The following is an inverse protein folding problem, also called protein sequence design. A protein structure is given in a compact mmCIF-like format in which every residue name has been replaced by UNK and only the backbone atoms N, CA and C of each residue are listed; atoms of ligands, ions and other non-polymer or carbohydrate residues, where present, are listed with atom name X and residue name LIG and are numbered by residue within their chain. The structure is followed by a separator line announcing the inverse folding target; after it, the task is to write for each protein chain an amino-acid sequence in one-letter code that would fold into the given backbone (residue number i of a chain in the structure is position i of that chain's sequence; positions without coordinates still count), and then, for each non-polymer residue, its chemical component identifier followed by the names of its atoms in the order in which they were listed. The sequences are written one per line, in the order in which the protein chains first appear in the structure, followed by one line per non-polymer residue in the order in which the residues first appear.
data_IF_759195779313
#
_entry.id   IF_759195779313
#
_cell.length_a   1.000
_cell.length_b   1.000
_cell.length_c   1.000
_cell.angle_alpha   90.00
_cell.angle_beta   90.00
_cell.angle_gamma   90.00
#
_symmetry.space_group_name_H-M   'P 1'
#
loop_
_entity.id
_entity.type
_entity.pdbx_description
1 polymer ?
#
# COMPACT_ATOMS: atom_id res chain seq x y z
N UNK A 1 -20.33 -8.71 -0.71
CA UNK A 1 -18.96 -8.38 -0.24
C UNK A 1 -18.14 -7.59 -1.25
N UNK A 2 -17.78 -6.33 -0.94
CA UNK A 2 -17.05 -5.20 -1.83
C UNK A 2 -15.86 -5.07 -0.88
N UNK A 3 -15.21 -3.97 -1.79
CA UNK A 3 -13.76 -3.67 -1.86
C UNK A 3 -14.03 -2.13 -1.55
N UNK A 4 -13.60 -1.46 -0.59
CA UNK A 4 -13.41 0.17 0.15
C UNK A 4 -11.81 0.55 0.59
N UNK A 5 -11.90 1.34 0.13
CA UNK A 5 -10.39 2.31 0.01
C UNK A 5 -10.50 3.23 1.25
N UNK A 6 -9.53 2.69 2.03
CA UNK A 6 -9.46 3.93 2.92
C UNK A 6 -7.87 4.50 2.68
N UNK A 7 -7.77 5.97 2.91
CA UNK A 7 -6.71 6.72 2.75
C UNK A 7 -6.51 7.03 4.10
N UNK A 8 -5.09 7.32 4.27
CA UNK A 8 -4.24 8.35 5.58
C UNK A 8 -3.07 9.18 5.03
N UNK A 9 -3.37 10.40 5.05
CA UNK A 9 -2.28 11.24 4.56
C UNK A 9 -0.97 10.53 5.38
N UNK A 10 0.39 10.00 4.72
CA UNK A 10 1.76 10.13 5.51
C UNK A 10 2.11 11.44 5.99
N UNK A 11 2.96 11.55 7.06
CA UNK A 11 3.87 12.83 7.71
C UNK A 11 4.70 13.15 6.78
N UNK A 12 5.30 11.39 6.70
CA UNK A 12 6.63 12.14 5.98
C UNK A 12 6.62 11.07 4.41
N UNK A 13 7.43 11.43 3.38
CA UNK A 13 7.38 10.93 2.06
C UNK A 13 8.17 9.82 2.06
N UNK A 14 7.46 8.22 1.50
CA UNK A 14 8.52 7.42 1.90
C UNK A 14 9.14 6.89 1.08
N UNK A 15 9.32 7.51 -0.50
CA UNK A 15 10.20 7.38 -1.91
C UNK A 15 10.51 8.84 -2.56
N UNK A 16 11.73 8.99 -2.87
CA UNK A 16 12.11 9.78 -3.56
C UNK A 16 12.24 11.50 -3.02
N UNK A 17 12.98 12.37 -4.01
CA UNK A 17 13.54 13.61 -3.03
C UNK A 17 12.02 14.68 -2.88
N UNK A 18 12.14 15.08 -1.62
CA UNK A 18 11.68 16.28 -1.07
C UNK A 18 10.81 17.24 -2.27
N UNK A 19 9.77 18.10 -2.70
CA UNK A 19 9.35 18.73 -3.35
C UNK A 19 9.59 20.01 -2.51
N UNK A 20 9.41 20.10 -1.47
CA UNK A 20 9.18 21.50 -0.83
C UNK A 20 8.27 20.90 0.44
N UNK A 21 7.82 22.09 1.25
CA UNK A 21 7.60 21.93 2.82
C UNK A 21 5.97 21.94 2.23
N UNK A 22 5.10 21.29 3.09
CA UNK A 22 3.55 21.13 3.02
C UNK A 22 3.38 22.68 3.91
N UNK A 23 2.41 23.25 3.83
CA UNK A 23 1.78 24.51 4.06
C UNK A 23 0.36 24.41 4.22
N UNK A 24 -0.32 24.92 4.84
CA UNK A 24 -1.52 24.74 5.37
C UNK A 24 -2.01 26.04 4.77
N UNK A 25 -3.57 25.89 5.31
CA UNK A 25 -4.15 26.88 3.85
C UNK A 25 -4.40 28.77 3.90
N UNK A 26 -3.40 29.04 5.19
CA UNK A 26 -3.05 30.14 5.94
C UNK A 26 -1.17 30.34 5.35
N UNK A 27 -0.56 29.54 4.51
CA UNK A 27 0.79 29.32 4.23
C UNK A 27 1.79 29.40 4.94
N UNK A 28 1.22 28.42 6.09
CA UNK A 28 2.29 28.40 7.51
C UNK A 28 3.10 27.10 7.20
N UNK A 29 3.87 26.85 7.55
CA UNK A 29 4.49 25.20 7.71
C UNK A 29 3.94 24.40 8.64
N UNK A 30 3.56 22.97 8.02
CA UNK A 30 3.21 22.28 8.96
C UNK A 30 3.88 21.24 9.13
N UNK A 31 3.88 20.65 10.85
CA UNK A 31 4.44 20.02 11.76
C UNK A 31 3.81 18.94 12.25
N UNK A 32 4.85 17.93 12.36
CA UNK A 32 4.16 16.43 13.16
C UNK A 32 4.24 16.42 14.16
N UNK A 33 3.30 15.46 14.94
CA UNK A 33 3.16 15.43 16.47
C UNK A 33 4.90 15.40 17.29
N UNK A 34 6.15 14.55 16.07
CA UNK A 34 7.21 14.66 16.77
C UNK A 34 7.95 16.43 16.54
N UNK A 35 7.58 17.04 15.90
CA UNK A 35 8.21 18.45 15.59
C UNK A 35 9.17 17.91 14.35
N UNK A 36 8.72 17.32 13.57
CA UNK A 36 9.33 17.64 12.42
C UNK A 36 8.69 18.05 11.35
N UNK A 37 9.09 18.75 10.34
CA UNK A 37 8.52 19.42 9.35
C UNK A 37 7.93 18.65 7.95
N UNK A 38 6.70 18.56 7.71
CA UNK A 38 6.20 17.90 6.80
C UNK A 38 6.59 18.02 5.41
N UNK A 39 6.60 17.07 4.46
CA UNK A 39 7.57 17.48 2.68
C UNK A 39 6.65 17.09 1.70
N UNK A 40 6.40 17.76 1.14
CA UNK A 40 5.83 17.41 -0.20
C UNK A 40 6.96 16.62 -0.98
N UNK A 41 6.64 15.42 -1.88
CA UNK A 41 6.83 14.48 -2.52
C UNK A 41 6.31 14.77 -4.26
N UNK A 42 7.76 14.47 -5.13
CA UNK A 42 7.65 14.84 -6.78
C UNK A 42 7.00 13.09 -7.02
N UNK A 43 5.32 13.10 -7.03
CA UNK A 43 4.85 11.61 -7.70
C UNK A 43 5.33 11.35 -9.16
N UNK A 44 5.37 9.80 -9.51
CA UNK A 44 5.63 9.47 -10.85
C UNK A 44 5.20 10.22 -11.72
N UNK A 45 3.97 10.90 -11.82
CA UNK A 45 3.02 11.55 -12.95
C UNK A 45 3.65 13.00 -12.68
N UNK A 46 4.65 13.02 -11.85
CA UNK A 46 5.05 14.68 -12.25
C UNK A 46 4.64 15.84 -10.86
N UNK A 47 3.29 15.34 -10.24
CA UNK A 47 2.65 16.14 -8.97
C UNK A 47 3.78 16.11 -8.04
N UNK A 48 2.75 17.16 -7.35
CA UNK A 48 3.61 17.61 -6.00
C UNK A 48 2.34 17.61 -4.89
N UNK A 49 2.39 16.41 -3.74
CA UNK A 49 1.95 16.06 -3.04
C UNK A 49 2.17 15.71 -1.90
N UNK A 50 1.55 15.27 -0.49
CA UNK A 50 1.27 14.39 0.66
C UNK A 50 1.35 12.91 0.18
N UNK A 51 2.32 12.07 0.87
CA UNK A 51 2.21 10.92 -0.14
C UNK A 51 0.89 10.01 0.75
N UNK A 52 0.34 9.88 0.32
CA UNK A 52 -1.24 8.58 0.85
C UNK A 52 -0.96 7.14 0.55
N UNK A 53 -1.15 6.45 1.89
CA UNK A 53 -1.08 5.30 2.13
C UNK A 53 -2.80 4.97 1.93
N UNK A 54 -2.98 4.12 1.12
CA UNK A 54 -4.20 2.91 0.73
C UNK A 54 -4.31 1.72 0.99
N UNK A 55 -5.55 1.24 1.82
CA UNK A 55 -5.72 0.56 2.66
C UNK A 55 -7.45 -0.39 1.99
N UNK A 56 -6.75 -1.34 1.37
CA UNK A 56 -8.26 -2.12 0.84
C UNK A 56 -8.51 -2.88 1.73
N UNK A 57 -9.96 -2.74 2.34
CA UNK A 57 -10.86 -3.23 3.49
C UNK A 57 -12.13 -3.93 2.83
N UNK A 58 -12.52 -5.18 2.94
CA UNK A 58 -13.58 -5.82 2.46
C UNK A 58 -14.57 -5.47 3.46
N UNK A 59 -15.62 -4.77 3.32
CA UNK A 59 -17.08 -4.39 4.00
C UNK A 59 -18.06 -5.79 3.15
N UNK A 60 -19.27 -5.31 4.01
CA UNK A 60 -20.25 -6.28 3.74
C UNK A 60 -21.62 -5.12 4.33
N UNK A 61 -22.24 -5.35 3.49
CA UNK A 61 -23.53 -4.56 4.11
C UNK A 61 -24.67 -5.57 4.52
N UNK A 62 -25.26 -5.04 5.47
CA UNK A 62 -26.08 -5.94 6.87
C UNK A 62 -26.93 -5.07 6.59
N UNK A 63 -28.37 -5.64 7.26
CA UNK A 63 -29.48 -4.74 7.92
C UNK A 63 -29.63 -5.15 9.38
N UNK A 64 -29.38 -4.67 9.95
CA UNK A 64 -29.50 -4.51 11.72
C UNK A 64 -30.88 -3.59 12.05
N UNK A 65 -31.83 -3.92 12.79
CA UNK A 65 -33.37 -3.43 13.03
C UNK A 65 -33.61 -2.73 11.80
N UNK A 66 -33.78 -3.26 10.61
CA UNK A 66 -33.92 -2.27 9.16
C UNK A 66 -33.70 -1.63 8.95
N UNK A 67 -32.60 -1.10 9.07
CA UNK A 67 -31.61 -0.09 8.53
C UNK A 67 -30.68 -0.63 8.17
N UNK A 68 -29.83 -0.28 6.93
CA UNK A 68 -28.37 -0.82 6.41
C UNK A 68 -27.14 -0.38 7.05
N UNK A 69 -25.91 -1.12 7.28
CA UNK A 69 -24.99 -1.30 8.02
C UNK A 69 -24.01 -1.55 7.44
N UNK A 70 -23.02 -1.17 7.42
CA UNK A 70 -21.45 -1.33 6.58
C UNK A 70 -20.90 -2.55 7.64
N UNK A 71 -20.56 -3.46 7.54
CA UNK A 71 -19.77 -4.10 8.68
C UNK A 71 -18.36 -4.61 7.93
N UNK A 72 -16.94 -3.82 8.87
CA UNK A 72 -15.96 -4.49 8.49
C UNK A 72 -15.67 -5.84 8.54
N UNK A 73 -15.29 -6.39 7.74
CA UNK A 73 -14.94 -8.10 7.55
C UNK A 73 -13.36 -8.05 8.07
N UNK A 74 -12.57 -7.64 7.12
CA UNK A 74 -11.24 -7.34 6.87
C UNK A 74 -10.49 -6.55 6.11
N UNK A 75 -9.02 -6.11 6.89
CA UNK A 75 -8.02 -4.94 5.98
C UNK A 75 -7.51 -6.24 5.36
N UNK A 76 -7.23 -6.16 3.85
CA UNK A 76 -6.15 -7.20 3.35
C UNK A 76 -5.07 -6.19 3.26
N UNK A 77 -4.68 -5.41 2.75
CA UNK A 77 -3.24 -5.11 2.42
C UNK A 77 -3.18 -3.18 2.24
N UNK A 78 -2.34 -2.73 2.68
CA UNK A 78 -2.02 -1.10 2.51
C UNK A 78 -0.98 -1.16 1.40
N UNK A 79 -0.50 -0.43 0.67
CA UNK A 79 0.07 0.43 0.10
C UNK A 79 -0.01 2.10 -0.16
N UNK A 80 1.51 2.56 -0.03
CA UNK A 80 1.29 3.86 -0.50
C UNK A 80 1.63 4.49 -1.43
N UNK A 81 0.81 5.37 -2.01
CA UNK A 81 0.78 5.99 -3.57
C UNK A 81 1.86 6.39 -4.16
N UNK A 82 3.23 6.45 -3.55
CA UNK A 82 4.33 6.61 -3.95
C UNK A 82 4.91 5.23 -4.11
N UNK A 83 4.43 4.29 -4.04
CA UNK A 83 5.32 2.18 -4.22
C UNK A 83 4.33 2.17 -4.98
N UNK A 84 3.43 2.64 -5.31
CA UNK A 84 2.30 1.47 -6.37
C UNK A 84 3.14 0.87 -7.70
N UNK A 85 4.08 1.99 -8.19
CA UNK A 85 4.46 1.56 -9.37
C UNK A 85 5.88 1.18 -9.15
N UNK A 86 6.53 0.75 -8.30
CA UNK A 86 7.56 0.00 -7.47
C UNK A 86 7.02 -1.52 -7.82
N UNK A 87 7.46 -2.25 -8.62
CA UNK A 87 7.20 -3.68 -9.22
C UNK A 87 7.17 -4.63 -7.62
N UNK A 88 7.96 -4.50 -6.65
CA UNK A 88 8.87 -5.46 -5.54
C UNK A 88 7.69 -4.74 -4.48
N UNK A 89 7.22 -3.37 -4.86
CA UNK A 89 6.25 -3.08 -3.57
C UNK A 89 4.77 -3.85 -3.69
N UNK A 90 4.07 -3.63 -4.99
CA UNK A 90 2.95 -4.44 -5.29
C UNK A 90 3.02 -5.57 -5.62
N UNK A 91 4.25 -6.46 -5.49
CA UNK A 91 4.54 -7.73 -5.21
C UNK A 91 3.76 -8.17 -4.04
N UNK A 92 4.29 -7.65 -2.93
CA UNK A 92 4.12 -7.66 -1.35
C UNK A 92 3.01 -7.06 -1.39
N UNK A 93 2.11 -6.46 -1.83
CA UNK A 93 0.99 -5.85 -1.17
C UNK A 93 0.15 -7.10 -2.01
N UNK A 94 0.06 -7.36 -3.31
CA UNK A 94 -0.89 -8.63 -3.44
C UNK A 94 -0.32 -9.77 -2.73
N UNK A 95 0.56 -10.09 -2.29
CA UNK A 95 1.23 -11.34 -1.35
C UNK A 95 0.02 -11.33 -0.32
N UNK A 96 0.14 -10.24 0.39
CA UNK A 96 -0.83 -9.81 1.67
C UNK A 96 -2.08 -9.80 1.37
N UNK A 97 -2.79 -9.45 0.02
CA UNK A 97 -4.14 -9.07 -0.02
C UNK A 97 -4.11 -11.21 -0.36
N UNK A 98 -3.71 -12.01 -1.00
CA UNK A 98 -3.92 -13.21 -1.16
C UNK A 98 -4.11 -13.93 0.04
N UNK A 99 -2.78 -14.06 0.98
CA UNK A 99 -2.42 -14.48 2.16
C UNK A 99 -4.08 -14.13 3.35
N UNK A 100 -4.26 -12.87 2.97
CA UNK A 100 -5.87 -12.19 3.66
C UNK A 100 -6.73 -12.82 3.44
N UNK A 101 -7.23 -13.15 2.02
CA UNK A 101 -8.12 -13.80 1.33
C UNK A 101 -8.61 -15.06 2.10
N UNK A 102 -6.98 -15.83 1.95
CA UNK A 102 -6.79 -17.29 1.96
C UNK A 102 -7.37 -17.74 3.54
N UNK A 103 -7.22 -16.61 4.60
CA UNK A 103 -7.61 -16.31 6.25
C UNK A 103 -9.15 -16.54 5.94
N UNK A 104 -9.48 -15.80 5.42
CA UNK A 104 -11.28 -15.59 5.27
C UNK A 104 -11.60 -17.22 4.78
N UNK A 105 -11.16 -17.68 4.35
CA UNK A 105 -11.28 -19.38 4.20
C UNK A 105 -13.00 -19.50 3.57
N UNK A 106 -13.84 -20.04 4.49
CA UNK A 106 -15.56 -20.36 3.87
C UNK A 106 -16.25 -18.98 3.97
N UNK A 107 -15.66 -17.97 4.94
CA UNK A 107 -16.21 -16.78 4.70
C UNK A 107 -16.43 -16.07 3.55
N UNK A 108 -15.80 -16.10 2.90
CA UNK A 108 -15.64 -15.51 1.28
C UNK A 108 -16.09 -16.67 0.00
N UNK A 109 -17.10 -16.43 -0.72
CA UNK A 109 -17.20 -17.12 -1.85
C UNK A 109 -16.22 -17.33 -2.77
N UNK A 110 -15.74 -17.94 -4.00
CA UNK A 110 -15.04 -18.02 -4.97
C UNK A 110 -15.29 -16.72 -5.86
N UNK A 111 -16.75 -16.30 -6.10
CA UNK A 111 -17.18 -15.17 -6.93
C UNK A 111 -16.85 -14.05 -5.94
N UNK A 112 -17.36 -13.94 -4.48
CA UNK A 112 -16.81 -12.46 -4.21
C UNK A 112 -15.27 -12.22 -4.18
N UNK A 113 -14.40 -13.43 -3.77
CA UNK A 113 -12.59 -13.43 -3.98
C UNK A 113 -12.73 -12.82 -5.59
N UNK A 114 -13.04 -13.49 -6.57
CA UNK A 114 -12.61 -13.10 -7.49
C UNK A 114 -13.23 -11.13 -7.86
N UNK A 115 -14.53 -10.90 -7.16
CA UNK A 115 -14.81 -9.32 -7.47
C UNK A 115 -14.20 -8.51 -6.58
N UNK A 116 -13.41 -9.22 -5.45
CA UNK A 116 -12.85 -8.65 -4.30
C UNK A 116 -11.59 -8.11 -5.38
N UNK A 117 -10.99 -9.25 -5.94
CA UNK A 117 -9.15 -8.58 -6.75
C UNK A 117 -9.28 -8.13 -7.47
N UNK A 118 -10.57 -8.15 -8.47
CA UNK A 118 -10.83 -7.23 -9.66
C UNK A 118 -11.51 -6.23 -9.59
N UNK A 119 -11.78 -5.50 -8.19
CA UNK A 119 -12.00 -4.44 -7.91
C UNK A 119 -10.52 -3.72 -7.58
N UNK A 120 -9.70 -4.80 -6.50
CA UNK A 120 -8.31 -4.11 -6.13
C UNK A 120 -7.35 -3.68 -7.29
N UNK A 121 -7.43 -4.52 -8.43
CA UNK A 121 -6.28 -4.57 -9.49
C UNK A 121 -7.08 -3.16 -10.31
N UNK A 122 -8.17 -2.45 -10.38
CA UNK A 122 -8.55 -1.22 -10.83
C UNK A 122 -7.61 -0.06 -10.03
N UNK A 123 -7.38 -0.39 -9.21
CA UNK A 123 -6.50 0.91 -8.37
C UNK A 123 -5.00 0.37 -8.19
N UNK A 124 -4.39 -0.79 -7.80
CA UNK A 124 -3.25 -1.37 -7.91
C UNK A 124 -3.24 -2.87 -8.85
N UNK A 125 -2.51 -2.40 -9.54
CA UNK A 125 -2.57 -3.60 -11.10
C UNK A 125 -1.73 -4.62 -10.65
N UNK A 126 -1.86 -5.74 -11.16
CA UNK A 126 -1.52 -6.72 -11.13
C UNK A 126 0.00 -6.75 -11.52
N UNK A 127 0.76 -7.60 -11.21
CA UNK A 127 1.98 -8.12 -11.63
C UNK A 127 1.81 -9.02 -12.77
N UNK A 128 2.48 -8.65 -14.24
CA UNK A 128 2.51 -9.54 -15.20
C UNK A 128 3.85 -10.64 -14.72
N UNK A 129 3.37 -11.61 -14.94
CA UNK A 129 4.46 -13.08 -14.66
C UNK A 129 5.83 -12.47 -15.15
N UNK A 130 6.15 -11.65 -15.60
CA UNK A 130 7.50 -11.74 -15.98
C UNK A 130 8.37 -10.19 -14.95
N UNK A 131 7.28 -9.32 -14.60
CA UNK A 131 7.18 -8.29 -13.35
C UNK A 131 7.42 -8.85 -12.33
N UNK A 132 6.69 -10.65 -11.81
CA UNK A 132 6.87 -10.98 -10.99
C UNK A 132 8.09 -11.56 -10.82
N UNK A 133 8.29 -12.71 -11.82
CA UNK A 133 9.72 -13.05 -11.95
C UNK A 133 11.90 -12.15 -11.72
N UNK A 134 11.05 -10.91 -12.58
CA UNK A 134 12.20 -10.24 -12.22
C UNK A 134 12.41 -9.76 -10.76
N UNK A 135 11.31 -9.33 -9.98
CA UNK A 135 11.11 -9.30 -8.93
C UNK A 135 11.56 -10.18 -7.82
N UNK A 136 11.61 -11.25 -7.74
CA UNK A 136 12.01 -12.56 -7.08
C UNK A 136 13.37 -12.51 -7.78
N UNK A 137 13.93 -12.55 -8.84
CA UNK A 137 15.49 -12.10 -9.59
C UNK A 137 15.97 -11.40 -8.65
N UNK A 138 15.91 -9.72 -8.37
CA UNK A 138 16.28 -8.71 -7.53
C UNK A 138 16.03 -9.20 -6.16
N UNK A 139 15.60 -9.94 -5.50
CA UNK A 139 15.60 -9.97 -3.77
C UNK A 139 16.77 -10.93 -3.74
N UNK A 140 17.08 -12.16 -4.82
CA UNK A 140 18.03 -12.90 -4.69
C UNK A 140 19.25 -12.99 -4.85
N UNK A 141 19.34 -11.68 -6.04
CA UNK A 141 20.73 -10.89 -6.47
C UNK A 141 20.97 -9.96 -4.86
N UNK A 142 20.22 -9.09 -4.47
CA UNK A 142 20.33 -8.25 -2.72
C UNK A 142 20.71 -9.43 -1.88
N UNK A 143 20.12 -10.73 -1.87
CA UNK A 143 20.59 -11.34 -0.79
C UNK A 143 22.06 -11.93 -0.87
N UNK A 144 22.18 -12.49 -2.34
CA UNK A 144 23.50 -12.82 -2.60
C UNK A 144 24.78 -11.78 -2.05
N UNK A 145 24.57 -10.70 -2.53
CA UNK A 145 25.47 -9.22 -2.40
C UNK A 145 25.24 -9.31 -0.53
N UNK A 146 24.78 -9.45 -0.23
CA UNK A 146 24.56 -9.24 1.42
C UNK A 146 25.39 -10.17 2.18
N UNK A 147 25.39 -12.00 1.73
CA UNK A 147 26.31 -12.75 2.08
C UNK A 147 27.56 -12.68 2.04
N UNK A 148 27.59 -12.28 0.78
CA UNK A 148 29.17 -11.42 0.57
C UNK A 148 30.06 -10.45 0.81
N UNK A 149 29.44 -9.45 2.12
CA UNK A 149 30.30 -8.81 1.94
C UNK A 149 31.21 -9.02 3.67
N UNK A 150 32.40 -9.13 3.72
CA UNK A 150 33.06 -9.57 4.80
C UNK A 150 32.88 -9.10 5.86
N UNK A 151 32.58 -9.55 6.80
CA UNK A 151 32.02 -9.11 8.25
C UNK A 151 33.40 -7.93 9.15
N UNK A 152 33.24 -7.02 9.17
CA UNK A 152 34.09 -6.30 9.35
C UNK A 152 33.66 -5.46 11.01
N UNK A 153 34.43 -6.27 11.89
CA UNK A 153 34.34 -5.96 13.19
C UNK A 153 33.88 -4.53 13.49
N UNK A 154 33.64 -3.81 13.94
CA UNK A 154 33.64 -2.28 14.33
C UNK A 154 34.97 -2.37 15.83
N UNK A 155 36.05 -1.78 15.85
CA UNK A 155 37.06 -1.08 16.05
C UNK A 155 36.13 -0.18 17.26
#
# INVERSE_FOLDING_TARGET
MYVRWQSRKRQQPDLGPSAGEVRDKAGRRVWNKRGSLLHTRRRADGSIGQDVRWTAVVVENMRIDGKPRQQHVASLASITESRMEVIHQRRYFWDDVHDRLDQLGNRISMEDRRRIEAAIALKVPRLSQAEHDASIEQVQENFSDYNHKPYRPST
#
